data_IF_686218699381
#
_entry.id   IF_686218699381
#
_cell.length_a   1.000
_cell.length_b   1.000
_cell.length_c   1.000
_cell.angle_alpha   90.00
_cell.angle_beta   90.00
_cell.angle_gamma   90.00
#
_symmetry.space_group_name_H-M   'P 1'
#
loop_
_entity.id
_entity.type
_entity.pdbx_description
1 polymer ?
#
# COMPACT_ATOMS: atom_id res chain seq x y z
N UNK A 1 -0.51 21.85 -17.83
CA UNK A 1 0.54 21.42 -16.90
C UNK A 1 1.17 19.86 -17.03
N UNK A 2 2.47 20.18 -16.57
CA UNK A 2 3.28 19.04 -17.49
C UNK A 2 2.82 17.47 -17.76
N UNK A 3 2.89 16.75 -18.45
CA UNK A 3 2.04 15.71 -18.60
C UNK A 3 3.49 14.57 -18.58
N UNK A 4 3.90 14.66 -17.12
CA UNK A 4 5.02 13.92 -16.23
C UNK A 4 4.22 12.62 -15.15
N UNK A 5 4.01 11.64 -15.66
CA UNK A 5 3.97 10.60 -15.29
C UNK A 5 5.20 10.36 -14.08
N UNK A 6 4.86 10.56 -12.70
CA UNK A 6 5.56 10.11 -11.34
C UNK A 6 6.65 9.29 -11.65
N UNK A 7 8.02 9.32 -11.63
CA UNK A 7 8.90 8.59 -11.32
C UNK A 7 8.78 7.61 -10.78
N UNK A 8 9.33 6.86 -10.56
CA UNK A 8 9.30 5.93 -9.74
C UNK A 8 10.36 5.74 -8.52
N UNK A 9 10.16 6.23 -7.40
CA UNK A 9 10.99 6.38 -6.32
C UNK A 9 12.12 5.56 -6.30
N UNK A 10 13.32 5.34 -5.95
CA UNK A 10 14.31 4.64 -6.06
C UNK A 10 14.69 4.25 -4.47
N UNK A 11 14.03 3.42 -3.47
CA UNK A 11 14.25 3.32 -2.57
C UNK A 11 15.09 2.01 -1.73
N UNK A 12 15.81 2.26 -0.46
CA UNK A 12 16.47 1.34 0.20
C UNK A 12 16.01 0.74 0.83
N UNK A 13 16.03 -0.76 0.57
CA UNK A 13 15.09 -1.48 1.14
C UNK A 13 16.21 -2.46 1.48
N UNK A 14 15.77 -3.35 2.93
CA UNK A 14 16.86 -4.46 3.62
C UNK A 14 16.67 -5.41 3.02
N UNK A 15 15.82 -6.32 2.51
CA UNK A 15 15.81 -7.25 1.76
C UNK A 15 14.62 -7.17 0.31
N UNK A 16 14.92 -8.76 0.01
CA UNK A 16 14.03 -8.63 -1.10
C UNK A 16 12.64 -8.79 -1.50
N UNK A 17 12.26 -9.41 0.05
CA UNK A 17 10.77 -9.41 0.31
C UNK A 17 10.09 -8.24 0.42
N UNK A 18 10.65 -7.17 1.40
CA UNK A 18 10.61 -5.75 1.39
C UNK A 18 10.17 -5.04 0.05
N UNK A 19 10.53 -5.65 -0.86
CA UNK A 19 10.63 -4.95 -2.47
C UNK A 19 9.34 -5.50 -3.09
N UNK A 20 9.57 -7.02 -2.93
CA UNK A 20 8.20 -7.50 -3.06
C UNK A 20 7.03 -7.11 -2.33
N UNK A 21 6.90 -6.70 -1.33
CA UNK A 21 6.21 -5.90 -0.53
C UNK A 21 5.13 -4.65 -1.08
N UNK A 22 6.78 -3.39 -1.46
CA UNK A 22 5.95 -2.30 -1.93
C UNK A 22 5.69 -2.65 -3.75
N UNK A 23 6.04 -3.92 -4.49
CA UNK A 23 5.77 -4.15 -5.28
C UNK A 23 3.68 -4.58 -5.75
N UNK A 24 3.52 -5.62 -5.06
CA UNK A 24 2.18 -5.93 -4.25
C UNK A 24 2.00 -4.69 -4.32
N UNK A 25 1.94 -3.94 -2.71
CA UNK A 25 0.62 -2.66 -2.59
C UNK A 25 0.88 -1.50 -4.16
N UNK A 26 1.70 -1.48 -4.70
CA UNK A 26 1.61 -0.68 -5.79
C UNK A 26 0.90 -1.28 -7.26
N UNK A 27 0.72 -2.67 -7.17
CA UNK A 27 -0.27 -3.40 -8.31
C UNK A 27 -1.62 -2.86 -7.82
N UNK A 28 -1.60 -3.15 -6.45
CA UNK A 28 -3.00 -2.70 -5.65
C UNK A 28 -3.48 -1.45 -5.69
N UNK A 29 -2.50 -0.63 -5.34
CA UNK A 29 -2.89 0.56 -5.43
C UNK A 29 -3.65 1.48 -7.03
N UNK A 30 -2.62 0.54 -8.06
CA UNK A 30 -3.16 1.13 -9.79
C UNK A 30 -4.53 0.13 -9.66
N UNK A 31 -4.65 -0.65 -9.54
CA UNK A 31 -6.04 -1.47 -10.10
C UNK A 31 -7.11 -1.20 -9.09
N UNK A 32 -6.76 -0.86 -7.93
CA UNK A 32 -8.17 -1.25 -6.83
C UNK A 32 -8.31 0.53 -6.02
N UNK A 33 -7.44 1.08 -6.23
CA UNK A 33 -7.44 2.42 -5.60
C UNK A 33 -7.58 4.11 -6.63
N UNK A 34 -6.35 4.07 -7.58
CA UNK A 34 -5.94 4.52 -8.56
C UNK A 34 -7.52 5.24 -9.45
N UNK A 35 -7.99 4.28 -10.23
CA UNK A 35 -9.07 4.27 -10.80
C UNK A 35 -10.42 4.55 -10.24
N UNK A 36 -10.96 4.94 -9.11
CA UNK A 36 -12.25 5.29 -8.04
C UNK A 36 -11.98 6.84 -6.94
N UNK A 37 -10.43 6.95 -6.56
CA UNK A 37 -10.01 7.90 -5.88
C UNK A 37 -10.67 8.75 -6.06
N UNK A 38 -10.97 10.01 -6.86
CA UNK A 38 -10.93 10.87 -7.74
C UNK A 38 -12.74 10.92 -7.17
N UNK A 39 -13.75 9.77 -7.66
CA UNK A 39 -14.90 9.74 -7.68
C UNK A 39 -15.62 9.58 -6.17
N UNK A 40 -15.25 8.70 -5.57
CA UNK A 40 -15.32 8.18 -4.08
C UNK A 40 -14.57 9.55 -3.06
N UNK A 41 -13.92 9.87 -3.36
CA UNK A 41 -13.55 11.32 -2.48
C UNK A 41 -14.75 12.58 -2.93
N UNK A 42 -14.67 12.95 -4.05
CA UNK A 42 -15.96 13.91 -4.48
C UNK A 42 -16.90 13.34 -3.64
N UNK A 43 -17.47 12.23 -3.91
CA UNK A 43 -18.77 11.76 -3.39
C UNK A 43 -18.45 11.57 -1.69
N UNK A 44 -17.73 11.57 -1.26
CA UNK A 44 -17.74 11.23 -0.09
C UNK A 44 -17.97 10.08 0.92
N UNK A 45 -17.38 9.04 0.18
CA UNK A 45 -17.69 7.59 0.47
C UNK A 45 -16.63 7.23 0.57
N UNK A 46 -16.98 6.17 2.12
CA UNK A 46 -15.84 5.13 2.69
C UNK A 46 -16.02 4.32 2.03
N UNK A 47 -14.16 4.31 1.31
CA UNK A 47 -13.89 2.63 0.74
C UNK A 47 -14.00 0.97 1.25
N UNK A 48 -14.92 0.46 1.68
CA UNK A 48 -15.02 -0.50 2.39
C UNK A 48 -14.28 -1.79 1.78
N UNK A 49 -14.60 -1.71 0.49
CA UNK A 49 -14.05 -3.11 -0.37
C UNK A 49 -12.64 -2.83 -0.29
N UNK A 50 -12.22 -1.92 -0.56
CA UNK A 50 -10.60 -1.76 -0.35
C UNK A 50 -10.24 -1.92 0.92
N UNK A 51 -10.72 -1.23 1.96
CA UNK A 51 -10.21 -1.83 3.03
C UNK A 51 -10.05 -3.37 3.68
N UNK A 52 -11.40 -4.08 2.81
CA UNK A 52 -11.33 -5.49 2.73
C UNK A 52 -10.11 -6.38 2.39
N UNK A 53 -9.88 -5.74 1.48
CA UNK A 53 -8.81 -6.39 0.39
C UNK A 53 -7.13 -5.66 1.17
N UNK A 54 -7.32 -4.63 1.68
CA UNK A 54 -6.11 -4.11 2.10
C UNK A 54 -5.57 -5.06 3.91
N UNK A 55 -7.14 -5.56 4.19
CA UNK A 55 -6.99 -6.41 5.07
C UNK A 55 -6.63 -8.01 5.19
N UNK A 56 -7.21 -8.28 3.80
CA UNK A 56 -6.55 -9.55 3.69
C UNK A 56 -5.46 -9.79 3.00
N UNK A 57 -4.65 -8.91 2.59
CA UNK A 57 -3.17 -8.87 2.02
C UNK A 57 -2.93 -8.39 3.49
N UNK A 58 -3.44 -7.72 4.33
CA UNK A 58 -2.27 -8.23 5.85
C UNK A 58 -1.81 -6.85 6.00
N UNK A 59 -2.06 -6.13 5.14
CA UNK A 59 -1.65 -4.60 4.94
C UNK A 59 -1.32 -3.63 5.87
N UNK A 60 -2.66 -4.01 6.65
CA UNK A 60 -3.17 -3.27 7.90
C UNK A 60 -2.29 -3.26 9.33
N UNK A 61 -1.45 -4.19 9.71
CA UNK A 61 -0.63 -4.82 10.61
C UNK A 61 0.58 -4.67 10.63
N UNK A 62 1.67 -4.38 9.69
CA UNK A 62 2.96 -4.50 8.86
C UNK A 62 3.58 -4.19 9.78
N UNK A 63 3.83 -3.40 10.84
CA UNK A 63 4.54 -3.06 12.12
C UNK A 63 4.19 -4.29 13.42
N UNK A 64 2.92 -4.67 13.72
CA UNK A 64 2.90 -5.54 14.55
C UNK A 64 3.49 -6.54 14.70
N UNK A 65 3.87 -7.38 15.79
CA UNK A 65 3.91 -8.62 16.26
C UNK A 65 3.12 -9.68 15.45
N UNK A 66 3.41 -10.63 14.92
CA UNK A 66 3.02 -11.49 14.30
C UNK A 66 2.23 -12.58 15.25
N UNK A 67 2.72 -12.58 16.54
CA UNK A 67 1.72 -13.09 17.13
C UNK A 67 0.77 -12.81 18.04
N UNK A 68 0.44 -11.39 17.47
CA UNK A 68 -1.07 -10.87 17.47
C UNK A 68 -1.52 -10.65 16.08
N UNK A 69 -1.05 -11.17 14.98
CA UNK A 69 -1.53 -11.13 13.92
C UNK A 69 -1.19 -10.05 12.50
N UNK A 70 0.20 -9.00 13.62
CA UNK A 70 1.30 -8.01 12.45
C UNK A 70 2.10 -9.34 11.77
N UNK A 71 2.88 -8.18 10.76
CA UNK A 71 3.71 -8.67 9.67
C UNK A 71 4.96 -8.64 10.17
N UNK A 72 5.58 -8.08 11.80
CA UNK A 72 6.91 -7.81 12.05
C UNK A 72 7.60 -7.44 10.71
N UNK A 73 7.28 -6.04 9.95
CA UNK A 73 8.37 -5.69 9.33
C UNK A 73 8.83 -4.08 10.23
N UNK A 74 9.47 -4.21 10.34
CA UNK A 74 10.78 -3.30 10.00
C UNK A 74 10.12 -1.42 10.03
N UNK A 75 9.89 -0.84 10.87
CA UNK A 75 9.50 0.89 10.50
C UNK A 75 10.08 1.24 9.55
N UNK A 76 11.57 1.06 8.61
CA UNK A 76 12.19 1.60 8.24
C UNK A 76 11.28 1.03 6.43
N UNK A 77 10.83 -0.28 6.84
CA UNK A 77 10.21 -0.94 5.51
C UNK A 77 8.68 -0.79 5.55
N UNK A 78 7.98 -0.70 6.76
CA UNK A 78 6.36 0.58 6.92
C UNK A 78 6.43 1.52 6.21
N UNK A 79 7.28 2.71 6.65
CA UNK A 79 6.71 4.04 6.60
C UNK A 79 6.97 4.02 4.92
N UNK A 80 7.65 2.98 4.31
CA UNK A 80 7.88 3.10 2.56
C UNK A 80 7.02 2.80 1.88
N UNK A 81 5.84 1.60 2.48
CA UNK A 81 5.02 0.96 1.77
C UNK A 81 3.56 1.42 1.87
#
# INVERSE_FOLDING_TARGET
MSDRAPQPVERRLPTEESRQLVALVRDIVSKEIAPRAAEEEEAGVFPREVFTLLSEAGLLGLPYDSAHGGGDQPYEVYLQV
#
